data_IF_489229154303
#
_entry.id   IF_489229154303
#
_cell.length_a   1.000
_cell.length_b   1.000
_cell.length_c   1.000
_cell.angle_alpha   90.00
_cell.angle_beta   90.00
_cell.angle_gamma   90.00
#
_symmetry.space_group_name_H-M   'P 1'
#
loop_
_entity.id
_entity.type
_entity.pdbx_description
1 polymer ?
#
# COMPACT_ATOMS: atom_id res chain seq x y z
N UNK A 1 8.92 -21.00 5.10
CA UNK A 1 8.69 -19.97 5.80
C UNK A 1 9.45 -20.29 7.63
N UNK A 2 8.15 -20.87 7.95
CA UNK A 2 8.73 -21.32 9.76
C UNK A 2 10.18 -21.82 10.00
N UNK A 3 10.99 -22.77 9.18
CA UNK A 3 12.06 -23.15 9.71
C UNK A 3 13.30 -22.18 9.44
N UNK A 4 12.80 -21.41 8.90
CA UNK A 4 13.87 -19.99 8.64
C UNK A 4 14.01 -19.15 10.04
N UNK A 5 12.85 -19.33 10.33
CA UNK A 5 12.27 -18.25 11.84
C UNK A 5 12.96 -18.73 12.97
N UNK A 6 12.51 -19.87 13.05
CA UNK A 6 13.49 -20.91 13.87
C UNK A 6 14.88 -21.05 14.34
N UNK A 7 15.48 -21.04 13.06
CA UNK A 7 17.09 -21.22 13.05
C UNK A 7 17.63 -20.11 13.44
N UNK A 8 17.39 -18.87 12.76
CA UNK A 8 17.51 -16.92 13.24
C UNK A 8 17.47 -16.73 14.64
N UNK A 9 16.07 -17.44 15.16
CA UNK A 9 15.54 -17.62 17.09
C UNK A 9 16.22 -18.07 17.67
N UNK A 10 17.10 -19.63 17.34
CA UNK A 10 17.58 -20.14 18.18
C UNK A 10 19.40 -19.62 18.54
N UNK A 11 19.64 -19.20 16.90
CA UNK A 11 21.09 -18.71 16.83
C UNK A 11 21.25 -17.19 17.49
N UNK A 12 20.40 -16.31 17.41
CA UNK A 12 20.11 -14.81 18.13
C UNK A 12 19.92 -15.03 19.88
N UNK A 13 19.49 -16.35 19.91
CA UNK A 13 19.56 -16.95 21.77
C UNK A 13 20.32 -16.93 21.94
N UNK A 14 21.24 -18.28 21.44
CA UNK A 14 22.51 -18.63 21.60
C UNK A 14 23.83 -17.21 21.81
N UNK A 15 23.40 -16.47 21.06
CA UNK A 15 23.90 -15.39 20.85
C UNK A 15 24.37 -14.97 21.91
N UNK A 16 22.90 -14.43 22.57
CA UNK A 16 22.03 -13.56 23.84
C UNK A 16 22.85 -14.41 24.90
N UNK A 17 23.36 -15.66 24.95
CA UNK A 17 23.70 -16.28 25.74
C UNK A 17 25.26 -16.42 26.18
N UNK A 18 25.43 -16.21 25.19
CA UNK A 18 27.53 -15.87 25.21
C UNK A 18 27.45 -14.82 25.58
N UNK A 19 27.12 -13.50 24.81
CA UNK A 19 27.00 -11.90 25.34
C UNK A 19 26.75 -11.63 27.15
N UNK A 20 25.38 -12.40 27.39
CA UNK A 20 25.42 -11.98 28.58
C UNK A 20 26.53 -13.05 29.56
N UNK A 21 26.71 -14.19 29.29
CA UNK A 21 27.95 -14.91 30.45
C UNK A 21 28.79 -14.25 30.26
N UNK A 22 29.62 -13.85 29.08
CA UNK A 22 30.41 -12.43 29.11
C UNK A 22 30.64 -11.49 29.59
N UNK A 23 29.22 -10.73 30.13
CA UNK A 23 29.30 -9.52 31.06
C UNK A 23 28.73 -9.86 31.99
N UNK A 24 28.54 -11.30 32.81
CA UNK A 24 28.62 -11.54 34.01
C UNK A 24 30.13 -12.02 34.42
N UNK A 25 31.04 -12.55 33.78
CA UNK A 25 32.20 -12.83 34.18
C UNK A 25 32.80 -11.37 34.15
N UNK A 26 33.07 -10.53 33.17
CA UNK A 26 33.52 -8.99 33.54
C UNK A 26 32.82 -8.52 34.76
N UNK A 27 31.86 -8.30 35.30
CA UNK A 27 31.06 -7.91 36.33
C UNK A 27 31.84 -7.94 37.61
N UNK A 28 31.82 -9.44 37.57
CA UNK A 28 32.18 -10.42 38.49
C UNK A 28 33.83 -10.21 38.90
N UNK A 29 34.26 -9.83 38.18
CA UNK A 29 35.96 -9.96 38.20
C UNK A 29 36.44 -9.35 39.40
N UNK A 30 36.09 -8.10 39.69
CA UNK A 30 36.53 -7.96 40.81
C UNK A 30 36.52 -8.72 42.47
N UNK A 31 35.36 -9.42 42.49
CA UNK A 31 35.32 -10.45 43.44
C UNK A 31 36.38 -12.04 43.40
N UNK A 32 36.85 -11.91 42.27
CA UNK A 32 37.83 -13.44 41.90
C UNK A 32 38.37 -13.84 42.92
N UNK A 33 38.64 -12.89 43.71
CA UNK A 33 39.52 -13.08 45.05
C UNK A 33 38.86 -14.11 46.30
N UNK A 34 37.64 -14.18 46.68
CA UNK A 34 36.99 -14.77 47.29
C UNK A 34 36.15 -15.86 47.00
N UNK A 35 37.17 -16.06 45.84
CA UNK A 35 36.96 -17.94 45.29
C UNK A 35 38.28 -18.73 45.95
N UNK A 36 37.68 -19.82 45.91
CA UNK A 36 39.10 -21.08 46.31
C UNK A 36 39.83 -21.32 45.05
N UNK A 37 39.32 -21.33 43.79
CA UNK A 37 40.57 -20.59 42.67
C UNK A 37 39.79 -20.32 41.56
N UNK A 38 40.65 -19.93 40.37
CA UNK A 38 40.24 -19.71 39.15
C UNK A 38 39.39 -20.29 38.83
N UNK A 39 39.18 -21.70 38.23
CA UNK A 39 38.30 -22.59 37.68
C UNK A 39 37.04 -22.53 38.80
N UNK A 40 36.88 -22.61 40.25
CA UNK A 40 35.94 -22.46 40.88
C UNK A 40 34.91 -20.92 40.42
N UNK A 41 35.68 -20.09 40.31
CA UNK A 41 34.71 -18.71 40.12
C UNK A 41 34.23 -19.17 38.42
N UNK A 42 34.81 -19.39 38.33
CA UNK A 42 34.13 -19.25 36.31
C UNK A 42 33.08 -20.64 36.33
N UNK A 43 33.41 -21.57 37.06
CA UNK A 43 32.08 -22.62 37.33
C UNK A 43 31.26 -22.02 37.90
N UNK A 44 30.88 -21.11 39.05
CA UNK A 44 30.17 -20.77 39.71
C UNK A 44 29.23 -19.48 38.94
N UNK A 45 30.09 -18.44 38.12
CA UNK A 45 29.56 -17.68 37.02
C UNK A 45 28.83 -18.14 35.67
N UNK A 46 29.86 -19.46 35.25
CA UNK A 46 28.79 -19.97 34.23
C UNK A 46 27.64 -21.02 34.68
N UNK A 47 27.50 -21.52 35.97
CA UNK A 47 25.72 -22.04 36.74
C UNK A 47 25.63 -21.02 36.61
N UNK A 48 25.76 -19.71 37.37
CA UNK A 48 24.44 -18.27 37.21
C UNK A 48 24.33 -18.32 35.95
N UNK A 49 24.91 -18.00 35.19
CA UNK A 49 24.20 -17.53 33.66
C UNK A 49 23.09 -18.63 32.96
N UNK A 50 23.30 -20.31 33.50
CA UNK A 50 23.08 -20.86 32.72
C UNK A 50 21.50 -20.65 33.64
N UNK A 51 21.26 -20.91 34.83
CA UNK A 51 20.42 -20.71 35.87
C UNK A 51 19.09 -19.60 34.93
N UNK A 52 20.02 -18.24 34.80
CA UNK A 52 19.07 -17.28 34.58
C UNK A 52 18.24 -17.44 32.95
N UNK A 53 19.12 -18.12 32.56
CA UNK A 53 19.12 -18.51 30.45
C UNK A 53 18.05 -19.14 30.60
N UNK A 54 18.09 -20.13 31.54
CA UNK A 54 17.00 -21.06 31.55
C UNK A 54 15.35 -20.48 31.85
N UNK A 55 15.58 -19.71 33.22
CA UNK A 55 14.51 -19.15 32.62
C UNK A 55 13.67 -17.88 32.13
N UNK A 56 14.55 -17.71 31.39
CA UNK A 56 14.25 -16.69 30.05
C UNK A 56 14.45 -17.42 29.23
N UNK A 57 14.60 -18.49 28.80
CA UNK A 57 13.82 -19.47 27.71
C UNK A 57 12.69 -20.07 28.01
N UNK A 58 12.57 -20.64 29.48
CA UNK A 58 11.18 -21.36 29.73
C UNK A 58 10.09 -19.75 29.45
N UNK A 59 10.55 -18.57 30.23
CA UNK A 59 9.38 -17.67 29.35
C UNK A 59 9.11 -17.88 27.99
N UNK A 60 10.32 -17.09 27.09
CA UNK A 60 10.29 -16.60 26.02
C UNK A 60 9.71 -17.79 25.12
N UNK A 61 9.93 -19.36 25.03
CA UNK A 61 9.93 -20.42 24.23
C UNK A 61 8.37 -21.09 24.53
N UNK A 62 8.19 -20.88 26.68
CA UNK A 62 7.05 -21.58 26.76
C UNK A 62 5.97 -21.12 27.18
N UNK A 63 6.06 -19.43 28.21
CA UNK A 63 5.19 -18.93 29.17
C UNK A 63 4.56 -17.99 27.97
N UNK A 64 5.23 -17.07 27.27
CA UNK A 64 4.66 -16.54 26.26
C UNK A 64 3.89 -16.86 24.84
N UNK A 65 4.54 -17.83 24.17
CA UNK A 65 3.06 -18.96 23.30
C UNK A 65 1.97 -19.24 23.49
N UNK A 66 2.06 -20.26 24.90
CA UNK A 66 0.75 -20.90 25.86
C UNK A 66 0.15 -19.71 26.64
N UNK A 67 0.45 -18.66 27.13
CA UNK A 67 -0.41 -17.71 28.16
C UNK A 67 -0.21 -16.79 27.94
N UNK A 68 0.85 -16.25 27.51
CA UNK A 68 0.44 -14.60 26.85
C UNK A 68 0.38 -13.86 25.73
N UNK A 69 -0.06 -15.44 24.71
CA UNK A 69 -0.65 -14.88 23.06
C UNK A 69 -1.71 -15.38 23.01
N UNK A 70 -2.21 -16.37 24.20
CA UNK A 70 -3.93 -16.93 24.71
C UNK A 70 -4.40 -15.68 25.46
N UNK A 71 -3.68 -14.91 25.55
CA UNK A 71 -4.57 -13.71 26.26
C UNK A 71 -4.46 -14.32 28.00
N UNK A 72 -4.49 -14.96 28.49
CA UNK A 72 -4.02 -15.65 29.70
C UNK A 72 -3.03 -14.73 30.70
N UNK A 73 -3.15 -13.72 30.90
CA UNK A 73 -2.12 -12.87 31.10
C UNK A 73 -1.96 -13.13 32.73
N UNK A 74 -3.46 -13.08 33.60
CA UNK A 74 -3.01 -13.63 35.01
C UNK A 74 -2.44 -14.46 35.51
N UNK A 75 -2.65 -16.01 34.69
CA UNK A 75 -1.70 -16.97 34.48
C UNK A 75 -0.39 -16.72 34.45
N UNK A 76 -0.12 -16.22 33.35
CA UNK A 76 1.20 -15.67 32.78
C UNK A 76 2.00 -15.26 33.69
N UNK A 77 1.38 -13.78 34.63
CA UNK A 77 1.92 -13.59 35.78
C UNK A 77 2.12 -14.22 36.74
N UNK A 78 1.75 -15.05 37.12
CA UNK A 78 1.78 -16.34 38.25
C UNK A 78 3.07 -17.15 38.10
N UNK A 79 2.93 -18.14 36.91
CA UNK A 79 4.21 -18.75 36.20
C UNK A 79 5.38 -17.98 36.00
N UNK A 80 5.40 -16.86 35.59
CA UNK A 80 6.74 -16.34 35.34
C UNK A 80 6.75 -15.84 36.99
N UNK A 81 6.55 -15.37 38.08
CA UNK A 81 6.86 -15.05 39.07
C UNK A 81 7.56 -16.34 40.15
N UNK A 82 6.77 -17.38 39.79
CA UNK A 82 6.71 -18.70 40.06
C UNK A 82 8.31 -19.35 39.83
N UNK A 83 8.44 -19.23 38.34
CA UNK A 83 9.75 -19.47 37.95
C UNK A 83 10.65 -18.93 38.03
N UNK A 84 10.99 -17.40 38.18
CA UNK A 84 11.93 -17.13 39.52
C UNK A 84 11.87 -16.99 40.49
N UNK A 85 10.89 -17.57 41.85
CA UNK A 85 11.22 -17.72 43.08
C UNK A 85 11.96 -19.05 42.92
N UNK A 86 11.76 -20.41 41.88
CA UNK A 86 11.72 -21.21 41.58
C UNK A 86 13.98 -21.51 41.11
N UNK A 87 14.11 -20.02 40.57
CA UNK A 87 15.32 -20.22 40.04
C UNK A 87 15.97 -19.99 41.45
N UNK A 88 15.30 -18.66 41.86
CA UNK A 88 16.76 -18.64 43.37
C UNK A 88 16.55 -19.52 43.93
N UNK A 89 15.53 -20.76 44.70
CA UNK A 89 15.61 -21.57 45.47
C UNK A 89 16.74 -22.73 45.13
N UNK A 90 16.52 -22.84 43.63
CA UNK A 90 17.63 -23.69 43.26
C UNK A 90 18.97 -23.39 43.00
N UNK A 91 19.67 -22.58 42.99
CA UNK A 91 20.91 -21.63 43.39
C UNK A 91 21.32 -21.62 44.51
N UNK A 92 20.34 -21.55 45.72
CA UNK A 92 20.92 -21.06 46.95
C UNK A 92 20.70 -22.37 47.93
N UNK A 93 19.61 -23.53 47.52
CA UNK A 93 19.77 -24.50 48.52
C UNK A 93 20.80 -25.20 49.16
N UNK A 94 21.33 -25.09 48.39
CA UNK A 94 23.18 -25.89 49.18
C UNK A 94 23.62 -24.88 49.90
N UNK A 95 23.15 -23.73 50.02
CA UNK A 95 24.18 -22.81 51.19
C UNK A 95 22.78 -21.64 51.39
N UNK A 96 21.48 -22.07 52.14
CA UNK A 96 20.78 -20.90 52.58
C UNK A 96 21.47 -19.78 53.25
N UNK A 97 20.60 -18.90 52.58
CA UNK A 97 21.10 -17.82 52.89
C UNK A 97 19.84 -16.41 52.66
N UNK A 98 19.28 -15.74 53.68
CA UNK A 98 17.87 -15.04 53.11
C UNK A 98 18.16 -13.87 52.07
N UNK A 99 19.48 -13.17 52.53
CA UNK A 99 20.23 -11.70 52.01
C UNK A 99 20.53 -12.68 50.48
N UNK A 100 21.25 -13.92 50.71
CA UNK A 100 21.74 -14.19 48.84
C UNK A 100 20.26 -14.48 48.13
N UNK A 101 19.10 -14.72 48.48
CA UNK A 101 17.86 -15.11 48.37
C UNK A 101 17.16 -13.87 47.32
N UNK A 102 16.61 -12.66 48.15
CA UNK A 102 16.55 -11.42 47.66
C UNK A 102 17.50 -11.11 46.99
N UNK A 103 18.81 -10.92 47.10
CA UNK A 103 19.68 -10.91 45.67
C UNK A 103 19.31 -11.34 44.04
N UNK A 104 19.00 -12.62 44.34
CA UNK A 104 18.84 -13.51 43.65
C UNK A 104 17.54 -13.50 42.59
N UNK A 105 16.76 -13.26 43.41
CA UNK A 105 15.19 -13.09 43.22
C UNK A 105 15.21 -11.41 42.45
N UNK A 106 15.84 -10.30 42.84
CA UNK A 106 15.64 -9.18 42.22
C UNK A 106 16.85 -9.03 41.15
N UNK A 107 17.62 -9.89 40.90
CA UNK A 107 18.57 -9.96 39.75
C UNK A 107 18.17 -10.58 38.76
N UNK A 108 17.02 -11.73 39.17
CA UNK A 108 16.46 -12.50 37.84
C UNK A 108 15.00 -11.65 37.80
N UNK A 109 14.55 -10.72 38.54
CA UNK A 109 13.32 -9.76 38.08
C UNK A 109 14.31 -8.74 37.27
N UNK A 110 15.29 -8.10 37.31
CA UNK A 110 16.07 -7.11 36.14
C UNK A 110 16.28 -7.63 35.12
N UNK A 111 16.79 -8.96 35.29
CA UNK A 111 17.26 -9.71 33.76
C UNK A 111 16.72 -10.36 32.52
N UNK A 112 15.32 -10.53 33.25
CA UNK A 112 13.91 -11.15 32.73
C UNK A 112 13.46 -10.19 32.03
N UNK A 113 13.35 -8.82 33.24
CA UNK A 113 12.51 -7.68 33.09
C UNK A 113 12.83 -6.99 31.16
N UNK A 114 14.52 -6.81 31.06
CA UNK A 114 15.02 -6.68 30.51
C UNK A 114 15.34 -7.41 29.10
N UNK A 115 15.21 -8.46 29.19
CA UNK A 115 14.95 -10.07 28.06
C UNK A 115 13.92 -9.51 27.65
N UNK A 116 12.78 -9.38 28.45
CA UNK A 116 11.87 -9.38 27.81
C UNK A 116 11.01 -7.67 27.20
N UNK A 117 11.72 -7.06 27.89
CA UNK A 117 11.35 -5.52 26.96
C UNK A 117 12.15 -5.36 25.61
N UNK A 118 13.34 -5.98 25.58
CA UNK A 118 14.53 -6.21 24.17
C UNK A 118 13.01 -7.00 23.25
N UNK A 119 12.83 -8.44 23.48
CA UNK A 119 11.47 -9.34 23.07
C UNK A 119 10.51 -8.26 22.51
N UNK A 120 9.60 -7.83 23.58
CA UNK A 120 8.44 -6.31 22.85
C UNK A 120 8.60 -6.19 22.20
N UNK A 121 9.92 -5.23 22.37
CA UNK A 121 10.43 -3.57 21.29
C UNK A 121 10.61 -4.24 20.05
N UNK A 122 11.36 -5.58 19.93
CA UNK A 122 11.94 -6.45 18.59
C UNK A 122 10.26 -6.87 17.79
N UNK A 123 9.69 -7.79 18.88
CA UNK A 123 8.39 -8.08 18.39
C UNK A 123 6.88 -6.70 17.78
N UNK A 124 7.66 -5.97 18.49
CA UNK A 124 6.21 -4.74 17.85
C UNK A 124 6.78 -3.96 16.53
N UNK A 125 8.36 -4.01 16.28
CA UNK A 125 8.93 -3.37 14.98
C UNK A 125 8.45 -4.50 14.02
N UNK A 126 8.52 -5.51 14.19
CA UNK A 126 8.08 -6.80 13.58
C UNK A 126 6.69 -7.03 13.26
N UNK A 127 6.13 -6.27 14.08
CA UNK A 127 4.17 -6.26 13.28
C UNK A 127 4.49 -4.90 12.78
N UNK A 128 5.13 -3.76 13.37
CA UNK A 128 4.53 -2.62 12.35
C UNK A 128 5.14 -3.18 10.97
N UNK A 129 6.30 -3.87 10.47
CA UNK A 129 6.80 -3.84 9.17
C UNK A 129 5.78 -4.68 8.41
N UNK A 130 5.71 -5.58 8.69
CA UNK A 130 4.41 -6.59 8.50
C UNK A 130 3.39 -5.86 8.21
N UNK A 131 2.76 -5.05 9.09
CA UNK A 131 1.77 -4.30 9.01
C UNK A 131 1.83 -3.38 7.55
N UNK A 132 2.93 -2.62 7.44
CA UNK A 132 3.20 -1.50 6.51
C UNK A 132 3.17 -2.27 5.31
N UNK A 133 3.95 -3.46 5.26
CA UNK A 133 3.45 -4.15 4.01
C UNK A 133 2.44 -4.72 3.20
N UNK A 134 1.71 -4.93 4.74
CA UNK A 134 0.34 -5.72 4.50
C UNK A 134 -0.45 -4.55 3.43
N UNK A 135 -0.79 -3.56 4.22
CA UNK A 135 -0.99 -1.87 3.32
C UNK A 135 -0.60 -1.52 2.30
N UNK A 136 0.77 -1.60 2.00
CA UNK A 136 0.96 -1.40 0.83
C UNK A 136 0.53 -2.63 -0.07
N UNK A 137 0.42 -3.92 0.30
CA UNK A 137 -0.33 -4.81 -0.49
C UNK A 137 -1.53 -4.55 -1.32
N UNK A 138 -2.01 -4.00 -0.15
CA UNK A 138 -3.72 -3.59 -0.28
C UNK A 138 -3.93 -2.41 -0.64
N UNK A 139 -3.16 -1.54 -1.26
CA UNK A 139 -3.30 -0.79 -1.91
C UNK A 139 -2.85 -0.90 -3.78
N UNK A 140 -1.92 -1.91 -3.59
CA UNK A 140 -1.55 -2.23 -4.75
C UNK A 140 -2.36 -3.26 -5.45
N UNK A 141 -3.14 -4.14 -4.48
CA UNK A 141 -4.75 -4.62 -5.24
C UNK A 141 -5.91 -3.66 -5.45
N UNK A 142 -5.51 -3.04 -4.84
CA UNK A 142 -6.85 -2.08 -4.94
C UNK A 142 -6.63 -1.38 -6.08
N UNK A 143 -5.60 -0.37 -6.40
CA UNK A 143 -5.23 0.18 -7.67
C UNK A 143 -5.10 -0.68 -9.14
N UNK A 144 -4.66 -2.00 -9.05
CA UNK A 144 -4.99 -3.22 -9.87
C UNK A 144 -6.41 -2.97 -10.35
N UNK A 145 -7.27 -3.57 -9.36
CA UNK A 145 -8.76 -3.50 -9.16
C UNK A 145 -8.95 -2.12 -10.44
N UNK A 146 -8.47 -1.29 -9.92
CA UNK A 146 -9.20 -0.20 -10.70
C UNK A 146 -8.86 0.46 -11.73
N UNK A 147 -7.32 -0.14 -12.28
CA UNK A 147 -7.09 -0.31 -13.95
C UNK A 147 -7.79 -1.20 -14.37
N UNK A 148 -8.23 -2.60 -13.79
CA UNK A 148 -9.09 -3.42 -14.71
C UNK A 148 -10.23 -2.97 -14.75
N UNK A 149 -11.12 -2.04 -14.31
CA UNK A 149 -12.14 -1.59 -14.83
C UNK A 149 -11.71 -1.00 -16.06
N UNK A 150 -11.59 -1.77 -17.58
CA UNK A 150 -11.92 -1.34 -18.46
C UNK A 150 -13.61 -1.24 -19.01
N UNK A 151 -13.65 0.32 -19.52
CA UNK A 151 -15.44 0.21 -19.77
C UNK A 151 -15.56 -0.51 -20.66
N UNK A 152 -16.57 -1.69 -20.78
CA UNK A 152 -17.04 -2.54 -21.74
C UNK A 152 -17.83 -1.59 -22.47
N UNK A 153 -18.28 -0.66 -21.86
CA UNK A 153 -19.35 -0.02 -22.90
C UNK A 153 -18.28 1.01 -23.84
N UNK A 154 -17.48 1.57 -23.99
CA UNK A 154 -16.97 1.71 -25.48
C UNK A 154 -16.85 0.70 -26.47
N UNK A 155 -16.51 0.08 -26.13
CA UNK A 155 -16.42 -1.23 -26.85
C UNK A 155 -17.15 -2.25 -27.67
N UNK A 156 -18.64 -1.95 -26.69
CA UNK A 156 -19.68 -2.89 -27.68
C UNK A 156 -20.21 -1.38 -28.35
N UNK A 157 -20.36 -0.02 -28.39
CA UNK A 157 -20.62 1.07 -29.11
C UNK A 157 -19.98 0.77 -30.38
N UNK A 158 -18.68 0.60 -29.98
CA UNK A 158 -17.50 0.77 -31.36
C UNK A 158 -17.84 -0.21 -32.29
N UNK A 159 -17.83 -1.51 -31.99
CA UNK A 159 -18.49 -2.58 -32.63
C UNK A 159 -19.80 -2.71 -33.48
N UNK A 160 -21.16 -2.07 -32.62
CA UNK A 160 -22.16 -1.80 -33.13
C UNK A 160 -22.26 -0.74 -34.34
N UNK A 161 -21.10 0.42 -33.98
CA UNK A 161 -20.97 1.34 -35.23
C UNK A 161 -20.03 0.74 -36.39
N UNK A 162 -19.40 0.05 -36.28
CA UNK A 162 -18.51 -1.08 -37.22
C UNK A 162 -19.31 -1.73 -37.86
N UNK A 163 -20.37 -2.27 -37.27
CA UNK A 163 -21.20 -3.28 -37.77
C UNK A 163 -22.53 -2.61 -38.84
N UNK A 164 -22.67 -1.35 -38.08
CA UNK A 164 -23.29 -0.76 -39.14
C UNK A 164 -22.99 0.21 -40.44
N UNK A 165 -22.06 0.46 -40.42
CA UNK A 165 -20.99 0.91 -40.89
C UNK A 165 -20.59 0.06 -42.09
N UNK A 166 -20.44 -1.53 -41.81
CA UNK A 166 -20.30 -2.92 -42.58
C UNK A 166 -21.33 -2.81 -43.41
N UNK A 167 -22.69 -3.19 -42.97
CA UNK A 167 -24.09 -3.21 -43.18
C UNK A 167 -24.13 -2.38 -43.92
N UNK A 168 -23.87 -1.22 -44.39
CA UNK A 168 -24.26 -0.19 -45.26
C UNK A 168 -23.04 -0.15 -46.25
N UNK A 169 -22.03 -0.90 -46.44
CA UNK A 169 -20.98 -0.64 -46.80
C UNK A 169 -20.09 0.55 -47.09
N UNK A 170 -19.46 1.35 -46.17
CA UNK A 170 -19.51 2.60 -45.99
C UNK A 170 -17.68 2.29 -46.34
N UNK A 171 -17.17 3.54 -47.16
CA UNK A 171 -15.86 3.33 -47.50
C UNK A 171 -14.77 3.73 -46.19
N UNK A 172 -15.48 4.06 -45.66
CA UNK A 172 -14.82 4.36 -44.02
C UNK A 172 -14.58 3.22 -43.13
N UNK A 173 -15.73 2.44 -43.21
CA UNK A 173 -15.26 0.97 -42.51
C UNK A 173 -13.49 0.55 -42.30
N UNK A 174 -12.75 0.08 -42.66
CA UNK A 174 -11.58 -0.33 -42.80
C UNK A 174 -10.71 0.83 -42.01
N UNK A 175 -10.81 2.34 -41.79
CA UNK A 175 -10.09 3.06 -41.33
C UNK A 175 -10.61 3.22 -39.63
N UNK A 176 -12.00 3.04 -39.57
CA UNK A 176 -12.04 2.94 -38.73
C UNK A 176 -12.38 1.80 -37.63
N UNK A 177 -12.14 0.56 -38.32
CA UNK A 177 -11.61 -0.90 -37.75
C UNK A 177 -10.18 -0.74 -37.05
N UNK A 178 -9.33 0.06 -38.01
CA UNK A 178 -8.01 0.35 -37.75
C UNK A 178 -7.62 1.37 -36.25
N UNK A 179 -8.57 2.25 -36.75
CA UNK A 179 -8.52 3.51 -35.27
C UNK A 179 -8.58 2.57 -34.15
N UNK A 180 -10.00 1.18 -34.10
CA UNK A 180 -10.36 0.90 -33.12
C UNK A 180 -9.38 0.04 -32.74
N UNK A 181 -8.81 -0.38 -33.23
CA UNK A 181 -7.30 -1.42 -33.12
C UNK A 181 -6.11 -0.78 -32.44
N UNK A 182 -6.45 0.49 -33.22
CA UNK A 182 -4.93 0.79 -32.15
C UNK A 182 -5.50 1.04 -30.82
N UNK A 183 -6.50 1.79 -30.89
CA UNK A 183 -7.20 2.46 -29.14
C UNK A 183 -7.12 1.12 -28.81
N UNK A 184 -7.45 -0.52 -28.46
CA UNK A 184 -7.54 -1.55 -28.33
C UNK A 184 -6.06 -1.79 -27.63
N UNK A 185 -5.36 -1.62 -28.27
CA UNK A 185 -3.74 -1.67 -28.01
C UNK A 185 -3.16 -0.99 -27.20
N UNK A 186 -3.44 0.56 -27.16
CA UNK A 186 -2.85 1.00 -26.18
C UNK A 186 -3.54 0.79 -25.04
N UNK A 187 -4.90 0.51 -24.75
CA UNK A 187 -5.63 -0.37 -23.52
C UNK A 187 -5.03 -0.91 -22.82
N UNK A 188 -4.70 -2.43 -24.17
CA UNK A 188 -4.33 -3.47 -23.59
C UNK A 188 -2.46 -3.33 -23.08
N UNK A 189 -2.06 -2.42 -23.48
CA UNK A 189 -0.09 -2.82 -23.29
C UNK A 189 -0.01 -1.21 -22.12
N UNK A 190 -0.99 -0.55 -22.25
CA UNK A 190 -0.75 1.03 -21.19
C UNK A 190 -1.29 0.04 -19.41
N UNK A 191 -2.56 -0.57 -19.67
CA UNK A 191 -2.89 -1.56 -18.11
C UNK A 191 -2.18 -2.27 -17.14
N UNK A 192 -0.76 -2.39 -18.43
CA UNK A 192 0.15 -3.13 -17.42
C UNK A 192 1.46 -2.68 -17.17
N UNK A 193 1.19 -1.22 -17.68
CA UNK A 193 2.26 -0.23 -16.83
C UNK A 193 1.78 0.60 -15.60
N UNK A 194 2.91 0.99 -14.97
CA UNK A 194 2.30 2.23 -13.92
C UNK A 194 2.44 3.44 -14.39
N UNK A 195 3.07 4.00 -15.08
CA UNK A 195 3.31 5.07 -16.37
C UNK A 195 3.52 5.14 -17.76
N UNK A 196 2.68 6.08 -18.11
CA UNK A 196 3.26 6.10 -19.91
C UNK A 196 3.10 7.44 -19.89
N UNK A 197 3.76 7.73 -21.21
CA UNK A 197 4.38 9.61 -21.58
C UNK A 197 3.25 10.22 -21.45
N UNK A 198 3.47 11.11 -21.19
CA UNK A 198 1.58 12.34 -21.18
C UNK A 198 1.57 12.67 -22.67
N UNK A 199 2.49 12.09 -23.69
CA UNK A 199 2.35 12.06 -24.88
C UNK A 199 1.24 11.41 -25.54
N UNK A 200 1.78 10.36 -24.94
CA UNK A 200 0.92 8.80 -25.32
C UNK A 200 -0.82 9.00 -25.15
N UNK A 201 -0.71 9.32 -23.62
CA UNK A 201 -2.05 9.54 -23.04
C UNK A 201 -3.02 10.68 -24.05
N UNK A 202 -2.25 11.65 -24.54
CA UNK A 202 -3.09 12.63 -24.80
C UNK A 202 -3.20 12.50 -26.41
N UNK A 203 -2.39 11.81 -27.15
CA UNK A 203 -2.23 10.90 -28.68
C UNK A 203 -3.82 9.78 -28.24
N UNK A 204 -3.67 9.50 -27.04
CA UNK A 204 -4.78 8.34 -27.16
C UNK A 204 -6.14 8.87 -26.99
N UNK A 205 -5.93 10.11 -26.25
CA UNK A 205 -7.21 11.10 -26.01
C UNK A 205 -7.75 11.54 -27.53
N UNK A 206 -7.27 12.08 -28.22
CA UNK A 206 -6.98 12.41 -29.50
C UNK A 206 -7.66 11.90 -30.53
N UNK A 207 -7.03 10.51 -30.64
CA UNK A 207 -7.57 9.86 -31.28
C UNK A 207 -8.56 8.80 -31.14
N UNK A 208 -8.96 8.69 -29.84
CA UNK A 208 -10.48 8.35 -28.75
C UNK A 208 -11.44 9.10 -30.05
N UNK A 209 -11.25 11.14 -29.39
CA UNK A 209 -12.59 11.71 -29.90
C UNK A 209 -12.53 11.92 -31.39
N UNK A 210 -11.70 11.49 -32.00
CA UNK A 210 -11.64 11.39 -33.78
C UNK A 210 -12.63 10.06 -34.14
N UNK A 211 -12.35 9.25 -33.48
CA UNK A 211 -13.09 7.76 -33.83
C UNK A 211 -14.60 8.27 -33.28
N UNK A 212 -14.92 8.77 -31.93
CA UNK A 212 -16.15 9.42 -31.01
C UNK A 212 -17.01 10.90 -32.36
N UNK A 213 -16.49 11.00 -32.83
CA UNK A 213 -16.50 12.48 -33.53
C UNK A 213 -17.63 11.68 -34.88
N UNK A 214 -16.83 10.46 -35.12
CA UNK A 214 -17.68 10.09 -36.67
C UNK A 214 -19.03 9.43 -36.11
N UNK A 215 -18.84 8.96 -34.52
CA UNK A 215 -20.66 8.99 -34.25
C UNK A 215 -21.36 9.80 -33.79
N UNK A 216 -20.49 10.85 -33.50
CA UNK A 216 -21.63 11.88 -32.89
C UNK A 216 -22.49 12.59 -33.94
N UNK A 217 -23.47 12.97 -34.10
CA UNK A 217 -24.28 13.96 -35.19
C UNK A 217 -23.28 15.22 -35.60
N UNK A 218 -23.69 15.79 -36.46
CA UNK A 218 -23.18 17.09 -36.81
C UNK A 218 -23.44 18.19 -36.17
N UNK A 219 -24.38 17.58 -35.09
CA UNK A 219 -24.94 18.81 -33.91
C UNK A 219 -24.05 18.81 -32.59
N UNK A 220 -23.13 17.87 -32.35
CA UNK A 220 -21.97 18.05 -31.43
C UNK A 220 -20.94 18.65 -31.95
N UNK A 221 -20.15 19.51 -31.53
CA UNK A 221 -19.19 20.15 -31.74
C UNK A 221 -17.91 20.23 -30.63
N UNK A 222 -16.62 19.25 -30.95
CA UNK A 222 -15.88 19.08 -30.00
C UNK A 222 -14.56 19.70 -30.45
N UNK A 223 -13.98 20.25 -29.39
CA UNK A 223 -12.58 20.56 -29.34
C UNK A 223 -11.60 20.95 -28.73
N UNK A 224 -10.32 20.32 -29.14
CA UNK A 224 -9.15 19.68 -28.14
C UNK A 224 -7.75 20.60 -28.23
N UNK A 225 -7.37 21.18 -27.51
CA UNK A 225 -6.16 22.15 -27.25
C UNK A 225 -5.53 21.39 -26.61
N UNK A 226 -4.03 21.43 -27.25
CA UNK A 226 -2.81 20.86 -26.37
C UNK A 226 -2.25 21.86 -26.19
N UNK A 227 -1.81 22.51 -25.04
CA UNK A 227 -0.85 23.46 -24.81
C UNK A 227 0.78 23.31 -24.15
N UNK A 228 1.69 24.09 -24.15
CA UNK A 228 3.40 23.30 -23.51
C UNK A 228 4.05 22.08 -23.78
N UNK A 229 4.86 22.29 -23.13
CA UNK A 229 6.19 21.20 -23.65
C UNK A 229 5.93 19.88 -22.99
N UNK A 230 5.40 18.95 -23.27
CA UNK A 230 5.24 17.54 -22.96
C UNK A 230 6.27 16.40 -22.94
N UNK A 231 7.41 16.77 -23.25
CA UNK A 231 8.22 15.90 -23.18
C UNK A 231 8.99 15.52 -21.84
N UNK A 232 9.32 14.23 -22.00
CA UNK A 232 9.78 13.21 -20.48
C UNK A 232 8.61 13.23 -19.57
N UNK A 233 7.51 14.11 -19.65
CA UNK A 233 6.66 13.42 -18.42
C UNK A 233 5.41 12.91 -18.41
N UNK A 234 5.09 11.97 -17.59
CA UNK A 234 4.41 10.73 -17.68
C UNK A 234 3.20 10.77 -16.04
N UNK A 235 2.22 10.00 -16.93
CA UNK A 235 0.85 10.02 -16.31
C UNK A 235 0.37 8.25 -16.10
N UNK A 236 -0.40 8.28 -14.88
CA UNK A 236 -0.72 6.94 -14.91
C UNK A 236 -1.74 6.94 -16.26
N UNK A 237 -2.18 5.60 -17.19
CA UNK A 237 -2.31 5.43 -18.28
C UNK A 237 -4.13 5.85 -17.80
N UNK A 238 -4.45 5.71 -18.57
CA UNK A 238 -6.06 5.86 -18.81
C UNK A 238 -6.69 6.90 -17.58
N UNK A 239 -5.64 7.55 -16.90
CA UNK A 239 -6.66 8.38 -15.93
C UNK A 239 -7.52 9.90 -16.45
N UNK A 240 -6.70 10.01 -17.77
CA UNK A 240 -7.88 11.29 -18.45
C UNK A 240 -9.18 10.76 -18.92
N UNK A 241 -8.97 9.94 -20.00
CA UNK A 241 -10.39 9.45 -20.51
C UNK A 241 -11.74 8.92 -19.58
N UNK A 242 -11.73 9.00 -18.15
CA UNK A 242 -13.19 9.25 -18.01
C UNK A 242 -13.80 10.32 -18.31
N UNK A 243 -12.79 11.37 -17.74
CA UNK A 243 -13.91 12.78 -18.16
C UNK A 243 -14.08 13.17 -19.10
N UNK A 244 -13.36 12.67 -20.25
CA UNK A 244 -13.80 12.47 -21.79
C UNK A 244 -15.01 11.56 -22.27
N UNK A 245 -14.82 10.68 -21.83
CA UNK A 245 -16.20 9.76 -21.87
C UNK A 245 -17.68 10.34 -21.24
N UNK A 246 -17.70 11.04 -19.88
CA UNK A 246 -18.38 11.72 -19.60
C UNK A 246 -18.97 12.52 -19.98
N UNK A 247 -18.16 13.80 -20.77
CA UNK A 247 -18.43 14.68 -21.28
C UNK A 247 -19.11 14.54 -22.42
N UNK A 248 -18.39 13.34 -23.03
CA UNK A 248 -19.14 12.91 -24.51
C UNK A 248 -20.83 11.99 -24.36
N UNK A 249 -20.84 11.70 -23.57
CA UNK A 249 -22.04 11.20 -23.12
C UNK A 249 -23.18 11.98 -22.51
N UNK A 250 -22.32 12.77 -21.73
CA UNK A 250 -23.77 13.69 -21.23
C UNK A 250 -23.94 15.28 -22.24
N UNK A 251 -23.17 15.15 -22.96
CA UNK A 251 -22.68 16.45 -24.38
C UNK A 251 -23.47 15.83 -25.58
N UNK A 252 -23.49 14.56 -25.72
CA UNK A 252 -24.03 13.78 -26.89
C UNK A 252 -25.50 13.41 -27.01
N UNK A 253 -25.62 12.90 -25.76
CA UNK A 253 -27.34 12.57 -25.57
C UNK A 253 -28.23 13.17 -24.72
N UNK A 254 -28.17 14.43 -24.76
CA UNK A 254 -29.00 15.39 -24.35
C UNK A 254 -29.45 16.19 -24.82
N UNK A 255 -29.59 16.47 -26.42
CA UNK A 255 -29.56 18.09 -26.93
C UNK A 255 -30.37 17.77 -28.55
N UNK A 256 -31.54 18.39 -28.28
CA UNK A 256 -31.87 18.49 -29.61
C UNK A 256 -31.61 19.67 -30.19
N UNK A 257 -30.72 20.46 -29.84
CA UNK A 257 -29.71 21.75 -29.87
C UNK A 257 -28.52 21.25 -30.20
N UNK A 258 -27.55 22.34 -31.33
CA UNK A 258 -25.96 21.89 -31.14
C UNK A 258 -25.00 22.03 -29.54
N UNK A 259 -24.62 21.11 -29.25
CA UNK A 259 -24.15 21.00 -28.33
C UNK A 259 -21.97 21.08 -28.24
N UNK A 260 -21.77 21.61 -27.13
CA UNK A 260 -20.21 21.88 -27.19
C UNK A 260 -19.37 21.00 -26.52
N UNK A 261 -18.32 21.02 -26.44
CA UNK A 261 -17.23 19.65 -25.94
C UNK A 261 -16.54 20.52 -25.72
N UNK A 262 -15.20 21.29 -24.93
CA UNK A 262 -14.29 21.65 -25.24
C UNK A 262 -13.50 21.14 -23.95
N UNK A 263 -12.19 20.46 -24.50
CA UNK A 263 -11.20 20.17 -23.76
C UNK A 263 -9.80 21.02 -24.37
N UNK A 264 -9.48 20.92 -23.11
CA UNK A 264 -7.51 21.72 -22.66
C UNK A 264 -6.78 20.75 -22.00
N UNK A 265 -5.70 20.44 -22.56
CA UNK A 265 -4.66 20.20 -21.61
C UNK A 265 -3.10 20.97 -21.75
N UNK A 266 -3.00 21.81 -20.73
CA UNK A 266 -1.98 22.99 -20.81
C UNK A 266 -0.51 22.35 -19.81
N UNK A 267 0.42 22.06 -19.98
CA UNK A 267 1.90 21.88 -19.38
C UNK A 267 2.05 23.14 -18.37
N UNK A 268 2.53 23.39 -17.68
CA UNK A 268 3.02 24.51 -16.72
C UNK A 268 3.47 24.27 -15.67
N UNK A 269 5.15 24.59 -15.49
CA UNK A 269 6.03 23.76 -14.19
C UNK A 269 6.22 22.91 -13.95
N UNK A 270 6.05 21.58 -15.03
CA UNK A 270 5.31 20.04 -14.97
C UNK A 270 4.02 19.76 -14.13
N UNK A 271 3.48 20.72 -14.04
CA UNK A 271 2.22 20.29 -13.62
C UNK A 271 1.22 20.39 -14.91
N UNK A 272 0.30 19.52 -15.00
CA UNK A 272 -0.67 19.31 -15.92
C UNK A 272 -1.93 20.00 -15.20
N UNK A 273 -2.51 20.61 -16.36
CA UNK A 273 -3.86 21.14 -16.06
C UNK A 273 -4.72 20.55 -17.42
N UNK A 274 -5.73 19.89 -16.90
CA UNK A 274 -6.16 19.45 -18.01
C UNK A 274 -7.88 19.69 -17.38
N UNK A 275 -8.35 20.35 -18.45
CA UNK A 275 -9.79 20.83 -18.36
C UNK A 275 -10.92 20.51 -19.41
N UNK A 276 -12.07 19.94 -18.81
CA UNK A 276 -12.97 19.35 -19.62
C UNK A 276 -14.55 20.16 -19.28
N UNK A 277 -14.88 20.94 -20.62
CA UNK A 277 -16.43 21.69 -20.42
C UNK A 277 -16.79 20.26 -21.06
N UNK A 278 -18.29 20.66 -21.15
CA UNK A 278 -19.65 19.92 -21.69
C UNK A 278 -20.96 21.26 -21.57
N UNK A 279 -21.72 21.48 -22.73
CA UNK A 279 -22.67 22.04 -22.29
C UNK A 279 -24.12 20.96 -22.02
N UNK A 280 -25.24 21.77 -21.28
CA UNK A 280 -25.59 20.25 -20.25
C UNK A 280 -27.13 20.85 -21.05
N UNK A 281 -28.26 19.82 -21.18
CA UNK A 281 -29.43 20.30 -21.49
C UNK A 281 -30.69 21.18 -20.50
N UNK A 282 -31.37 21.87 -20.60
CA UNK A 282 -32.21 22.72 -20.12
C UNK A 282 -33.20 21.31 -19.40
N UNK A 283 -33.73 20.59 -20.01
CA UNK A 283 -34.21 19.18 -19.39
C UNK A 283 -33.06 18.13 -18.72
N UNK A 284 -32.65 18.51 -17.40
CA UNK A 284 -32.39 16.83 -16.86
C UNK A 284 -33.36 16.21 -16.45
N UNK A 285 -32.77 14.72 -17.53
CA UNK A 285 -33.02 13.24 -17.31
C UNK A 285 -32.49 12.57 -16.17
N UNK A 286 -32.85 12.58 -14.84
CA UNK A 286 -32.12 12.03 -13.65
C UNK A 286 -32.07 10.98 -14.30
N UNK A 287 -30.87 10.15 -14.77
CA UNK A 287 -30.07 8.64 -14.88
C UNK A 287 -29.91 8.53 -13.60
N UNK A 288 -30.66 7.40 -13.01
CA UNK A 288 -30.07 6.81 -11.55
C UNK A 288 -28.91 6.37 -11.74
N UNK A 289 -28.02 6.14 -12.74
CA UNK A 289 -26.54 5.75 -12.65
C UNK A 289 -25.71 6.47 -12.27
N UNK A 290 -25.92 7.06 -10.62
CA UNK A 290 -24.24 7.68 -10.28
C UNK A 290 -22.99 6.95 -10.86
N UNK A 291 -21.91 7.94 -11.22
CA UNK A 291 -20.80 7.59 -12.10
C UNK A 291 -19.83 7.39 -11.59
N UNK A 292 -19.89 5.72 -11.08
CA UNK A 292 -18.71 4.62 -10.83
C UNK A 292 -16.99 5.32 -11.08
N UNK A 293 -17.61 5.80 -13.11
CA UNK A 293 -15.98 6.06 -13.35
C UNK A 293 -15.31 7.23 -12.94
N UNK A 294 -16.24 8.20 -11.99
CA UNK A 294 -16.03 9.49 -11.74
C UNK A 294 -15.60 8.98 -9.87
N UNK A 295 -16.07 8.22 -9.78
CA UNK A 295 -15.45 7.89 -7.98
C UNK A 295 -14.36 7.25 -8.35
N UNK A 296 -14.21 6.26 -9.09
CA UNK A 296 -13.26 5.29 -9.81
C UNK A 296 -11.87 6.13 -10.23
N UNK A 297 -12.02 7.15 -10.81
CA UNK A 297 -10.76 8.23 -10.82
C UNK A 297 -10.22 9.11 -9.51
N UNK A 298 -11.16 9.28 -8.58
CA UNK A 298 -11.35 9.97 -7.45
C UNK A 298 -10.54 9.04 -6.73
N UNK A 299 -10.91 7.90 -6.74
CA UNK A 299 -9.83 7.44 -5.82
C UNK A 299 -8.42 6.77 -6.34
N UNK A 300 -8.19 6.49 -7.51
CA UNK A 300 -6.73 6.47 -8.22
C UNK A 300 -6.38 7.82 -8.15
N UNK A 301 -6.29 8.75 -8.49
CA UNK A 301 -5.34 10.12 -8.15
C UNK A 301 -5.18 10.16 -6.37
N UNK A 302 -6.39 9.40 -5.47
CA UNK A 302 -5.36 9.49 -4.11
C UNK A 302 -4.57 8.51 -4.03
N UNK A 303 -4.59 7.45 -4.27
CA UNK A 303 -3.57 6.46 -4.39
C UNK A 303 -2.31 6.79 -4.86
N UNK A 304 -2.19 7.27 -6.52
CA UNK A 304 -1.49 7.33 -7.12
C UNK A 304 -0.88 9.18 -6.93
N UNK A 305 -1.29 9.84 -6.63
CA UNK A 305 -0.78 11.48 -6.76
C UNK A 305 -1.27 12.09 -5.42
N UNK A 306 -1.08 11.48 -4.58
CA UNK A 306 -1.16 11.92 -3.08
C UNK A 306 -0.85 13.25 -2.83
N UNK A 307 -1.51 14.25 -2.32
CA UNK A 307 -1.02 15.53 -2.07
C UNK A 307 -0.23 16.36 -3.35
N UNK A 308 -0.59 15.74 -4.25
CA UNK A 308 0.01 16.01 -5.81
C UNK A 308 -0.94 16.10 -6.88
N UNK A 309 -2.53 16.35 -6.48
CA UNK A 309 -3.19 16.93 -7.17
C UNK A 309 -4.63 17.38 -6.67
N UNK A 310 -5.09 18.03 -7.52
CA UNK A 310 -6.51 19.13 -7.65
C UNK A 310 -7.47 18.92 -8.42
N UNK A 311 -8.97 18.37 -7.63
CA UNK A 311 -9.68 18.06 -8.93
C UNK A 311 -10.78 18.76 -8.84
N UNK A 312 -11.37 19.57 -9.59
CA UNK A 312 -12.75 20.57 -9.01
C UNK A 312 -13.40 20.03 -10.26
N UNK A 313 -14.68 20.31 -9.64
CA UNK A 313 -15.93 19.81 -10.26
C UNK A 313 -17.01 20.90 -10.35
N UNK A 314 -17.57 21.42 -10.90
CA UNK A 314 -18.52 22.27 -11.15
C UNK A 314 -19.78 21.69 -11.86
N UNK A 315 -20.73 21.61 -11.57
CA UNK A 315 -22.04 21.58 -11.76
C UNK A 315 -23.14 22.69 -12.20
N UNK A 316 -23.23 23.34 -13.44
CA UNK A 316 -23.87 24.58 -13.56
C UNK A 316 -25.45 23.82 -14.26
N UNK A 317 -26.04 25.16 -14.03
CA UNK A 317 -27.74 24.84 -15.26
C UNK A 317 -27.30 24.61 -16.29
N UNK A 318 -26.34 25.37 -16.49
CA UNK A 318 -26.11 25.41 -18.56
C UNK A 318 -24.66 24.27 -18.88
N UNK A 319 -23.92 24.32 -17.73
CA UNK A 319 -22.41 23.59 -18.22
C UNK A 319 -21.88 22.76 -17.18
N UNK A 320 -21.39 21.86 -17.49
CA UNK A 320 -20.38 20.59 -16.56
C UNK A 320 -19.29 20.83 -17.13
N UNK A 321 -18.26 21.24 -15.68
CA UNK A 321 -16.79 21.64 -15.68
C UNK A 321 -16.14 20.60 -14.79
N UNK A 322 -15.14 20.32 -15.84
CA UNK A 322 -14.06 19.22 -14.57
C UNK A 322 -13.06 20.20 -14.67
N UNK A 323 -12.40 20.54 -13.91
CA UNK A 323 -10.57 20.92 -13.82
C UNK A 323 -9.62 20.16 -12.57
N UNK A 324 -8.71 19.67 -13.29
CA UNK A 324 -7.79 18.60 -12.67
C UNK A 324 -6.61 19.13 -13.36
N UNK A 325 -5.85 19.75 -12.02
CA UNK A 325 -4.35 19.90 -11.96
C UNK A 325 -3.41 18.65 -11.18
N UNK A 326 -2.44 18.06 -11.92
CA UNK A 326 -1.83 17.17 -11.19
C UNK A 326 -0.34 17.85 -11.14
N UNK A 327 0.43 17.44 -10.64
CA UNK A 327 1.70 17.68 -10.27
C UNK A 327 2.87 16.52 -11.04
N UNK A 328 3.28 16.06 -12.27
CA UNK A 328 3.68 15.33 -12.63
C UNK A 328 5.53 14.54 -12.10
N UNK A 329 6.45 15.50 -11.16
CA UNK A 329 7.34 15.58 -10.49
C UNK A 329 6.98 14.06 -9.68
N UNK A 330 6.31 13.72 -8.78
CA UNK A 330 6.05 12.83 -8.31
C UNK A 330 6.19 11.53 -8.32
#
# INVERSE_FOLDING_TARGET
MLKKSLRNTILINVGAFILFAMLEISGSWLFKDQYDSASAFYLWQLSFAVVIMVVIWINHFILIPIFYDKRRYFLYGILLIGSMFLGAYLKIYKSPSVVGFYKMFFYLIYTTGTGMAAFFLRRNMLIQSENAEKEKLQKEMELNYLKEQVNPHFLFNSLNSIYSLSRQKSPETPEVVMQLSELMRYQLESSKKDSVLLKEELEFLENYLLLEEKRLSKRCKVEFLIEGALMGLRISPMLLIPFVENALKHGAQSTNEESTIDISAAVKNNTLHFSVVNSKPSTVVESERKGLGLENVKRRLNLLYPNAHELEIEDKEKEYRVNLAIDLTV
#
